data_IF_701969981188
#
_entry.id   IF_701969981188
#
_cell.length_a   1.000
_cell.length_b   1.000
_cell.length_c   1.000
_cell.angle_alpha   90.00
_cell.angle_beta   90.00
_cell.angle_gamma   90.00
#
_symmetry.space_group_name_H-M   'P 1'
#
loop_
_entity.id
_entity.type
_entity.pdbx_description
1 polymer ?
#
# COMPACT_ATOMS: atom_id res chain seq x y z
N UNK A 1 25.18 -10.13 -5.19
CA UNK A 1 25.11 -9.27 -6.27
C UNK A 1 24.85 -8.15 -5.69
N UNK A 2 25.83 -6.98 -5.55
CA UNK A 2 24.95 -5.71 -4.95
C UNK A 2 24.27 -5.15 -4.93
N UNK A 3 22.88 -4.58 -4.31
CA UNK A 3 21.84 -3.78 -4.33
C UNK A 3 21.91 -2.34 -4.93
N UNK A 4 21.22 -2.04 -5.83
CA UNK A 4 21.10 -0.71 -6.87
C UNK A 4 19.88 -0.33 -7.10
N UNK A 5 19.62 0.99 -6.50
CA UNK A 5 18.38 1.23 -7.25
C UNK A 5 18.01 1.47 -8.66
N UNK A 6 18.92 1.44 -9.80
CA UNK A 6 18.64 1.01 -10.99
C UNK A 6 18.29 -0.27 -10.92
N UNK A 7 18.34 -1.31 -10.28
CA UNK A 7 18.29 -2.37 -10.18
C UNK A 7 16.53 -2.72 -9.82
N UNK A 8 16.17 -2.10 -8.67
CA UNK A 8 14.98 -2.19 -8.21
C UNK A 8 14.69 -1.47 -9.32
N UNK A 9 14.81 -0.19 -10.25
CA UNK A 9 14.12 0.36 -11.24
C UNK A 9 13.93 -0.48 -12.44
N UNK A 10 14.49 -1.40 -12.66
CA UNK A 10 14.48 -2.77 -13.74
C UNK A 10 13.46 -3.90 -13.29
N UNK A 11 13.42 -3.81 -12.18
CA UNK A 11 12.17 -4.74 -11.75
C UNK A 11 11.12 -4.41 -11.69
N UNK A 12 10.60 -3.04 -11.60
CA UNK A 12 9.81 -2.05 -10.89
C UNK A 12 9.23 -2.13 -12.78
N UNK A 13 10.21 -1.91 -13.65
CA UNK A 13 9.82 -1.62 -14.77
C UNK A 13 8.76 -2.75 -15.80
N UNK A 14 9.92 -4.23 -15.37
CA UNK A 14 9.38 -5.30 -15.92
C UNK A 14 7.49 -5.42 -15.14
N UNK A 15 7.29 -5.08 -13.88
CA UNK A 15 6.22 -5.29 -13.16
C UNK A 15 5.37 -4.71 -13.65
N UNK A 16 5.43 -2.80 -14.17
CA UNK A 16 4.91 -2.08 -14.65
C UNK A 16 4.11 -2.39 -16.36
N UNK A 17 5.02 -3.03 -16.96
CA UNK A 17 5.41 -3.45 -18.59
C UNK A 17 4.06 -4.66 -18.20
N UNK A 18 4.16 -5.47 -17.18
CA UNK A 18 3.04 -6.59 -17.17
C UNK A 18 1.84 -5.96 -16.51
N UNK A 19 1.63 -5.25 -15.38
CA UNK A 19 0.06 -4.62 -15.24
C UNK A 19 -0.61 -3.12 -15.76
N UNK A 20 0.13 -2.66 -16.92
CA UNK A 20 0.04 -1.66 -17.74
C UNK A 20 -1.42 -1.88 -18.38
N UNK A 21 -2.07 -1.24 -18.93
CA UNK A 21 -3.36 -1.42 -19.71
C UNK A 21 -4.39 -2.83 -19.33
N UNK A 22 -3.92 -3.28 -17.98
CA UNK A 22 -4.53 -4.62 -17.68
C UNK A 22 -6.20 -3.89 -16.63
N UNK A 23 -6.64 -4.79 -16.78
CA UNK A 23 -8.22 -4.36 -16.37
C UNK A 23 -8.33 -3.83 -15.00
N UNK A 24 -8.92 -2.77 -14.65
CA UNK A 24 -8.77 -2.32 -13.20
C UNK A 24 -9.50 -3.47 -12.43
N UNK A 25 -9.15 -4.44 -11.03
CA UNK A 25 -9.64 -5.02 -10.05
C UNK A 25 -10.95 -4.86 -9.46
N UNK A 26 -12.09 -5.79 -9.90
CA UNK A 26 -13.68 -5.30 -9.90
C UNK A 26 -14.41 -4.85 -8.22
N UNK A 27 -13.21 -5.16 -7.18
CA UNK A 27 -13.14 -4.91 -5.69
C UNK A 27 -12.51 -2.93 -5.81
N UNK A 28 -11.77 -2.86 -6.23
CA UNK A 28 -11.03 -1.28 -6.35
C UNK A 28 -12.15 -0.49 -7.58
N UNK A 29 -12.90 -1.03 -8.62
CA UNK A 29 -14.23 -0.56 -8.97
C UNK A 29 -15.21 -0.18 -7.99
N UNK A 30 -15.40 -1.02 -7.33
CA UNK A 30 -16.60 -1.46 -6.29
C UNK A 30 -16.66 -0.14 -5.40
N UNK A 31 -15.55 0.08 -4.73
CA UNK A 31 -14.50 1.09 -3.61
C UNK A 31 -15.34 2.20 -4.66
N UNK A 32 -14.51 2.77 -6.06
CA UNK A 32 -14.53 3.94 -6.12
C UNK A 32 -16.29 4.25 -6.40
N UNK A 33 -16.86 2.85 -7.24
CA UNK A 33 -18.35 3.64 -7.36
C UNK A 33 -19.21 3.78 -5.65
N UNK A 34 -18.91 3.16 -4.98
CA UNK A 34 -18.95 3.37 -3.51
C UNK A 34 -19.28 5.01 -3.32
N UNK A 35 -17.91 5.25 -3.20
CA UNK A 35 -17.39 6.62 -3.18
C UNK A 35 -18.02 7.78 -3.79
N UNK A 36 -17.96 7.60 -5.09
CA UNK A 36 -18.77 8.54 -5.97
C UNK A 36 -20.24 8.77 -5.77
N UNK A 37 -21.29 7.32 -5.20
CA UNK A 37 -22.40 7.89 -4.67
C UNK A 37 -22.20 8.25 -3.35
N UNK A 38 -21.67 8.16 -2.42
CA UNK A 38 -21.28 8.96 -1.16
C UNK A 38 -21.77 10.71 -1.45
N UNK A 39 -20.59 10.54 -2.20
CA UNK A 39 -20.13 12.39 -2.66
C UNK A 39 -21.21 12.60 -3.58
N UNK A 40 -22.01 11.56 -4.18
CA UNK A 40 -23.08 12.79 -5.09
C UNK A 40 -24.49 12.96 -4.23
N UNK A 41 -24.63 11.72 -2.83
CA UNK A 41 -25.41 12.45 -1.76
C UNK A 41 -25.41 13.21 -1.12
N UNK A 42 -23.66 13.27 -0.74
CA UNK A 42 -23.53 14.49 0.20
C UNK A 42 -23.78 16.09 -0.40
N UNK A 43 -23.62 16.00 -2.07
CA UNK A 43 -23.57 17.37 -2.76
C UNK A 43 -25.15 17.37 -3.13
N UNK A 44 -25.99 16.47 -3.42
CA UNK A 44 -27.37 16.98 -3.50
C UNK A 44 -27.76 17.49 -2.15
N UNK A 45 -27.45 16.99 -0.66
CA UNK A 45 -28.04 17.25 0.41
C UNK A 45 -27.40 18.13 0.74
N UNK A 46 -26.15 19.02 0.48
CA UNK A 46 -25.74 20.18 0.61
C UNK A 46 -26.43 21.21 -0.57
N UNK A 47 -26.66 21.43 -1.89
CA UNK A 47 -27.20 21.68 -2.90
C UNK A 47 -28.33 22.07 -2.28
N UNK A 48 -29.62 21.42 -2.05
CA UNK A 48 -30.98 21.41 -1.18
C UNK A 48 -30.77 22.43 -0.53
N UNK A 49 -29.84 22.23 1.02
CA UNK A 49 -29.84 23.32 1.72
C UNK A 49 -28.92 24.44 1.88
N UNK A 50 -28.10 24.24 0.90
CA UNK A 50 -27.22 25.85 0.40
C UNK A 50 -28.44 27.04 0.74
N UNK A 51 -28.93 26.84 0.42
CA UNK A 51 -29.97 28.44 0.69
C UNK A 51 -30.04 28.56 2.32
N UNK A 52 -29.90 27.74 3.47
CA UNK A 52 -30.26 27.44 4.90
C UNK A 52 -29.29 28.35 6.07
N UNK A 53 -27.56 27.89 5.08
CA UNK A 53 -26.82 28.51 5.95
C UNK A 53 -25.80 28.42 4.87
N UNK A 54 -24.38 29.07 4.85
CA UNK A 54 -23.37 28.98 4.09
C UNK A 54 -22.40 27.83 4.06
N UNK A 55 -22.50 27.22 5.23
CA UNK A 55 -21.54 25.64 5.85
C UNK A 55 -22.21 25.05 4.91
N UNK A 56 -23.14 24.81 3.94
CA UNK A 56 -23.41 23.86 3.08
C UNK A 56 -23.08 24.01 1.59
N UNK A 57 -22.84 25.56 1.36
CA UNK A 57 -21.99 25.95 0.07
C UNK A 57 -20.86 25.37 0.34
N UNK A 58 -20.24 25.79 1.12
CA UNK A 58 -19.05 24.85 1.73
C UNK A 58 -18.34 23.51 1.46
N UNK A 59 -19.31 22.79 2.19
CA UNK A 59 -19.20 21.24 1.69
C UNK A 59 -19.32 21.06 0.63
N UNK A 60 -20.31 21.75 -0.23
CA UNK A 60 -20.37 21.58 -1.81
C UNK A 60 -19.32 21.49 -2.62
N UNK A 61 -18.06 22.87 -2.42
CA UNK A 61 -17.55 22.79 -3.15
C UNK A 61 -16.24 21.94 -2.58
N UNK A 62 -16.11 21.38 -1.18
CA UNK A 62 -14.90 20.87 -0.72
C UNK A 62 -14.87 19.62 -1.54
N UNK A 63 -15.98 18.88 -1.61
CA UNK A 63 -16.50 17.47 -2.28
C UNK A 63 -15.40 17.50 -3.50
N UNK A 64 -15.42 18.36 -4.34
CA UNK A 64 -14.72 18.60 -5.53
C UNK A 64 -13.19 18.08 -5.66
N UNK A 65 -12.82 18.62 -4.32
CA UNK A 65 -11.20 18.29 -4.12
C UNK A 65 -10.95 17.43 -3.09
N UNK A 66 -12.06 16.05 -2.74
CA UNK A 66 -11.58 15.15 -2.31
C UNK A 66 -11.44 14.10 -3.01
N UNK A 67 -10.12 13.19 -3.36
CA UNK A 67 -9.89 12.33 -4.10
C UNK A 67 -11.09 11.14 -3.79
N UNK A 68 -11.31 10.74 -4.85
CA UNK A 68 -12.64 9.17 -4.98
C UNK A 68 -11.75 7.99 -4.56
N UNK A 69 -10.37 8.14 -4.51
CA UNK A 69 -9.35 7.29 -4.29
C UNK A 69 -8.81 7.59 -3.09
N UNK A 70 -9.19 7.26 -2.04
CA UNK A 70 -7.94 7.54 -0.56
C UNK A 70 -7.33 6.20 -0.50
N UNK A 71 -6.28 6.54 0.05
CA UNK A 71 -5.46 5.60 0.80
C UNK A 71 -5.63 3.98 0.66
N UNK A 72 -7.04 4.11 1.65
CA UNK A 72 -7.48 2.76 1.44
C UNK A 72 -7.95 1.93 0.35
N UNK A 73 -8.61 2.71 -0.73
CA UNK A 73 -8.88 2.18 -2.07
C UNK A 73 -7.38 1.70 -2.61
N UNK A 74 -6.56 2.87 -2.44
CA UNK A 74 -5.10 2.05 -2.90
C UNK A 74 -4.81 1.09 -2.77
N UNK A 75 -4.72 0.78 -1.18
CA UNK A 75 -4.45 -0.54 -1.10
C UNK A 75 -4.90 -1.65 -1.30
N UNK A 76 -6.48 -1.40 -1.67
CA UNK A 76 -7.06 -2.54 -2.28
C UNK A 76 -6.68 -2.74 -3.86
N UNK A 77 -6.48 -1.73 -4.10
CA UNK A 77 -5.90 -1.91 -6.07
C UNK A 77 -4.55 -2.82 -5.63
N UNK A 78 -3.62 -2.50 -4.93
CA UNK A 78 -2.47 -3.11 -4.46
C UNK A 78 -2.29 -4.55 -4.18
N UNK A 79 -3.33 -4.58 -2.97
CA UNK A 79 -3.43 -5.90 -3.06
C UNK A 79 -4.47 -6.91 -4.14
N UNK A 80 -4.90 -6.72 -5.08
CA UNK A 80 -5.52 -7.19 -6.28
C UNK A 80 -5.08 -7.51 -6.99
N UNK A 81 -3.92 -6.46 -7.42
CA UNK A 81 -2.63 -6.70 -8.62
C UNK A 81 -1.77 -7.18 -8.17
N UNK A 82 -1.28 -7.42 -6.82
CA UNK A 82 -0.44 -8.03 -5.95
C UNK A 82 -0.94 -9.70 -6.64
N UNK A 83 -2.02 -10.06 -5.88
CA UNK A 83 -2.64 -11.34 -6.01
C UNK A 83 -2.93 -11.52 -7.51
N UNK A 84 -3.56 -11.12 -8.35
CA UNK A 84 -4.01 -11.65 -10.09
C UNK A 84 -2.77 -11.72 -10.59
N UNK A 85 -1.81 -10.97 -10.20
CA UNK A 85 -0.37 -10.93 -11.31
C UNK A 85 0.49 -11.99 -10.45
N UNK A 86 0.07 -12.03 -9.26
CA UNK A 86 1.65 -12.96 -8.54
C UNK A 86 2.88 -12.57 -8.50
N UNK A 87 2.82 -10.42 -8.36
CA UNK A 87 3.67 -9.74 -7.73
C UNK A 87 3.63 -9.84 -6.10
N UNK A 88 4.71 -9.71 -5.36
CA UNK A 88 4.55 -8.96 -4.11
C UNK A 88 3.93 -8.01 -4.46
N UNK A 89 3.70 -7.74 -3.27
CA UNK A 89 2.45 -6.42 -2.44
C UNK A 89 3.29 -5.01 -2.52
N UNK A 90 4.71 -4.84 -2.47
CA UNK A 90 5.46 -3.93 -2.33
C UNK A 90 6.31 -3.17 -3.69
N UNK A 91 6.16 -4.40 -4.37
CA UNK A 91 6.30 -3.89 -6.22
C UNK A 91 5.19 -3.44 -6.73
N UNK A 92 3.56 -4.07 -5.95
CA UNK A 92 2.77 -3.42 -6.43
C UNK A 92 3.04 -1.73 -6.44
N UNK A 93 3.09 -1.80 -4.91
CA UNK A 93 3.09 -0.38 -4.08
C UNK A 93 4.25 0.86 -4.89
N UNK A 94 4.96 0.14 -5.45
CA UNK A 94 6.49 0.74 -6.15
C UNK A 94 6.15 1.59 -7.55
N UNK A 95 4.62 1.45 -8.09
CA UNK A 95 4.40 1.84 -9.17
C UNK A 95 3.79 3.01 -9.13
N UNK A 96 3.78 4.13 -10.03
CA UNK A 96 2.90 5.42 -9.85
C UNK A 96 1.25 4.90 -10.81
N UNK A 97 0.13 5.18 -10.31
CA UNK A 97 -0.85 4.48 -11.14
C UNK A 97 -1.77 5.72 -11.13
N UNK A 98 -2.64 5.49 -12.50
CA UNK A 98 -3.19 6.77 -12.99
C UNK A 98 -4.56 5.41 -13.41
N UNK A 99 -5.85 6.19 -12.87
CA UNK A 99 -7.26 4.91 -13.32
C UNK A 99 -7.96 5.87 -14.26
N UNK A 100 -8.31 5.37 -15.61
CA UNK A 100 -8.61 6.26 -16.34
C UNK A 100 -10.27 6.19 -15.89
N UNK A 101 -10.66 7.77 -15.65
CA UNK A 101 -11.72 8.24 -15.16
C UNK A 101 -12.97 7.54 -16.37
N UNK A 102 -12.93 7.37 -17.43
CA UNK A 102 -13.62 6.88 -18.49
C UNK A 102 -14.57 5.29 -17.94
N UNK A 103 -15.75 5.15 -17.68
CA UNK A 103 -16.21 4.02 -17.30
C UNK A 103 -16.48 2.58 -18.42
N UNK A 104 -16.08 3.40 -19.69
CA UNK A 104 -16.34 2.76 -20.93
C UNK A 104 -14.62 1.61 -21.01
N UNK A 105 -13.61 2.42 -20.25
CA UNK A 105 -11.97 2.03 -20.45
C UNK A 105 -11.54 2.14 -18.48
N UNK A 106 -11.93 0.87 -18.33
CA UNK A 106 -11.35 0.89 -16.79
C UNK A 106 -10.40 0.39 -16.52
N UNK A 107 -9.35 0.78 -17.65
CA UNK A 107 -7.78 0.45 -17.23
C UNK A 107 -6.85 0.94 -16.36
N UNK A 108 -5.83 -0.12 -15.63
CA UNK A 108 -4.81 0.75 -14.74
C UNK A 108 -3.70 0.92 -16.20
N UNK A 109 -3.11 2.31 -15.79
CA UNK A 109 -2.23 2.93 -16.37
C UNK A 109 -1.22 2.84 -15.12
N UNK A 110 0.11 2.82 -15.42
CA UNK A 110 1.05 2.48 -14.40
C UNK A 110 2.46 2.52 -14.86
N UNK A 111 3.11 3.62 -14.21
CA UNK A 111 4.61 3.80 -14.21
C UNK A 111 5.71 3.75 -13.05
N UNK A 112 7.06 3.48 -13.41
CA UNK A 112 7.63 3.74 -12.43
C UNK A 112 8.32 5.49 -12.03
N UNK A 113 8.38 6.09 -11.32
CA UNK A 113 8.62 7.30 -10.84
C UNK A 113 9.72 6.87 -9.49
N UNK A 114 11.06 7.53 -10.51
CA UNK A 114 12.36 6.96 -9.40
C UNK A 114 11.79 7.97 -8.32
N UNK A 115 11.87 9.23 -8.63
CA UNK A 115 12.07 9.83 -7.28
C UNK A 115 10.60 10.02 -6.35
N UNK A 116 9.42 9.20 -6.95
CA UNK A 116 8.56 9.06 -5.67
C UNK A 116 9.20 7.88 -4.52
N UNK A 117 10.27 6.51 -5.47
CA UNK A 117 10.53 5.36 -4.80
C UNK A 117 11.80 5.87 -4.02
N UNK A 118 12.93 6.66 -4.26
CA UNK A 118 14.10 7.06 -3.39
C UNK A 118 13.50 7.57 -2.48
N UNK A 119 12.31 8.57 -2.62
CA UNK A 119 11.76 9.25 -1.16
C UNK A 119 11.08 8.71 -0.38
N UNK A 120 10.70 7.13 -0.90
CA UNK A 120 10.22 6.18 0.15
C UNK A 120 10.61 5.59 0.08
N UNK A 121 11.44 5.35 1.83
CA UNK A 121 12.34 4.02 2.62
C UNK A 121 11.41 3.03 3.04
N UNK A 122 10.00 3.12 3.07
CA UNK A 122 8.91 1.66 3.31
C UNK A 122 8.88 1.25 1.66
N UNK A 123 8.66 1.88 1.34
CA UNK A 123 8.64 1.37 -0.57
C UNK A 123 10.01 0.27 -0.91
N UNK A 124 10.99 1.13 -0.57
CA UNK A 124 12.02 0.62 -1.11
C UNK A 124 13.00 -0.39 -0.22
N UNK A 125 12.76 -0.27 1.14
CA UNK A 125 12.97 -1.75 2.04
C UNK A 125 11.59 -3.04 1.75
N UNK A 126 10.28 -2.87 1.19
CA UNK A 126 9.57 -3.63 0.73
C UNK A 126 9.81 -4.52 -0.45
N UNK A 127 10.55 -4.18 -1.40
CA UNK A 127 10.67 -4.17 -2.50
C UNK A 127 11.76 -5.24 -2.06
N UNK A 128 13.42 -4.57 -1.98
CA UNK A 128 14.65 -5.41 -1.05
C UNK A 128 13.99 -6.54 -0.86
N UNK A 129 13.54 -6.36 -0.04
CA UNK A 129 13.51 -7.63 0.90
C UNK A 129 12.19 -8.79 0.59
N UNK A 130 11.33 -8.29 -0.23
CA UNK A 130 10.62 -9.16 -0.78
C UNK A 130 11.43 -9.44 -2.46
N UNK A 131 12.21 -9.09 -3.00
CA UNK A 131 13.12 -9.01 -4.08
C UNK A 131 14.16 -10.73 -3.65
N UNK A 132 14.42 -10.42 -1.91
CA UNK A 132 15.37 -11.51 -1.26
C UNK A 132 14.24 -12.74 -1.27
N UNK A 133 12.90 -12.88 -1.27
CA UNK A 133 12.10 -13.54 -1.58
C UNK A 133 11.66 -14.42 -2.89
N UNK A 134 12.05 -13.41 -3.79
CA UNK A 134 12.11 -14.21 -5.65
C UNK A 134 13.24 -14.40 -5.43
N UNK A 135 14.39 -14.58 -4.67
CA UNK A 135 15.67 -14.98 -5.28
C UNK A 135 16.08 -14.10 -6.18
N UNK A 136 16.12 -12.81 -6.05
CA UNK A 136 16.56 -11.73 -6.80
C UNK A 136 18.50 -11.02 -5.85
N UNK A 137 17.90 -11.51 -4.91
CA UNK A 137 19.11 -10.95 -3.93
C UNK A 137 19.16 -11.55 -2.86
N UNK A 138 20.65 -11.91 -1.99
CA UNK A 138 20.74 -12.86 -0.69
C UNK A 138 20.50 -11.47 0.42
N UNK A 139 19.98 -12.77 1.09
CA UNK A 139 19.35 -11.53 2.91
C UNK A 139 20.35 -10.39 3.12
N UNK A 140 21.95 -11.18 3.10
CA UNK A 140 22.95 -9.94 3.46
C UNK A 140 22.90 -8.44 3.13
N UNK A 141 22.98 -8.40 1.64
CA UNK A 141 23.43 -7.57 0.62
C UNK A 141 21.69 -6.56 0.90
N UNK A 142 20.36 -7.40 0.97
CA UNK A 142 19.31 -6.89 1.53
C UNK A 142 19.65 -5.72 2.64
N UNK A 143 20.01 -6.02 3.79
CA UNK A 143 20.55 -5.86 5.10
C UNK A 143 21.69 -4.71 4.65
N UNK A 144 22.32 -4.74 4.47
CA UNK A 144 23.72 -3.87 4.42
C UNK A 144 22.89 -2.76 2.85
N UNK A 145 22.23 -2.69 2.00
CA UNK A 145 21.44 -1.64 1.40
C UNK A 145 20.46 -1.11 2.11
N UNK A 146 19.80 -1.65 2.71
CA UNK A 146 18.52 -0.80 4.20
C UNK A 146 19.31 -0.32 5.00
N UNK A 147 20.47 -0.73 5.82
CA UNK A 147 21.23 0.18 6.51
C UNK A 147 21.91 1.44 5.79
N UNK A 148 22.62 1.12 5.00
CA UNK A 148 22.28 2.31 3.99
C UNK A 148 21.48 3.46 3.45
N UNK A 149 20.31 3.12 3.12
CA UNK A 149 19.53 3.52 2.32
C UNK A 149 18.20 4.16 3.29
N UNK A 150 18.09 3.44 3.77
CA UNK A 150 16.44 3.22 5.00
C UNK A 150 17.19 3.15 6.50
N UNK A 151 18.52 3.84 7.41
CA UNK A 151 18.51 4.03 8.26
C UNK A 151 17.60 4.28 9.35
N UNK A 152 16.26 5.00 9.03
CA UNK A 152 15.09 5.31 9.82
C UNK A 152 14.44 4.58 10.13
N UNK A 153 14.17 3.22 9.68
CA UNK A 153 13.79 1.61 9.53
C UNK A 153 13.82 0.95 10.42
N UNK A 154 14.43 0.30 11.34
CA UNK A 154 14.36 -0.55 12.22
C UNK A 154 14.03 -1.82 11.73
N UNK A 155 15.09 -3.11 11.64
CA UNK A 155 14.96 -4.49 11.67
C UNK A 155 13.93 -5.06 13.00
N UNK A 156 13.12 -5.63 12.44
CA UNK A 156 12.25 -6.83 13.68
C UNK A 156 12.91 -7.56 14.41
N UNK A 157 13.24 -6.78 15.58
CA UNK A 157 14.01 -7.66 16.70
C UNK A 157 13.02 -8.18 17.50
N UNK A 158 13.06 -9.92 17.44
CA UNK A 158 12.60 -10.49 18.10
C UNK A 158 12.18 -10.16 19.79
N UNK A 159 13.27 -9.96 20.55
CA UNK A 159 13.69 -9.70 21.93
C UNK A 159 13.06 -8.39 22.01
N UNK A 160 13.25 -7.49 21.55
CA UNK A 160 12.21 -6.11 21.57
C UNK A 160 10.90 -6.10 21.19
N UNK A 161 10.18 -7.07 20.27
CA UNK A 161 8.78 -7.96 20.30
C UNK A 161 8.64 -8.48 21.12
N UNK A 162 8.99 -9.44 22.06
CA UNK A 162 8.70 -9.90 23.01
C UNK A 162 8.36 -9.29 24.23
N UNK A 163 9.52 -7.97 24.36
CA UNK A 163 9.16 -7.26 25.46
C UNK A 163 8.49 -6.33 25.38
N UNK A 164 7.88 -5.78 24.04
CA UNK A 164 6.68 -4.95 23.67
C UNK A 164 5.22 -5.24 24.46
N UNK A 165 5.36 -6.64 23.99
CA UNK A 165 4.32 -7.54 24.06
C UNK A 165 4.08 -7.93 25.21
N UNK A 166 5.10 -8.30 26.49
CA UNK A 166 4.86 -8.38 27.51
C UNK A 166 4.52 -7.18 28.43
N UNK A 167 5.18 -6.05 27.74
CA UNK A 167 4.67 -4.53 28.98
C UNK A 167 3.25 -4.27 28.47
N UNK A 168 2.45 -4.78 27.03
CA UNK A 168 1.21 -4.65 26.81
C UNK A 168 0.13 -5.72 27.24
N UNK A 169 0.92 -7.09 27.59
CA UNK A 169 -0.18 -7.88 28.50
C UNK A 169 0.40 -7.73 30.05
N UNK A 170 0.36 -7.02 30.50
CA UNK A 170 1.14 -6.80 31.99
C UNK A 170 2.16 -7.49 32.86
N UNK A 171 3.02 -7.58 32.21
CA UNK A 171 4.53 -7.76 32.29
C UNK A 171 5.02 -9.62 33.19
N UNK A 172 3.48 -10.17 32.31
CA UNK A 172 3.70 -11.65 33.21
C UNK A 172 3.98 -12.99 32.05
N UNK A 173 3.97 -12.43 30.68
CA UNK A 173 3.99 -13.18 29.86
C UNK A 173 5.41 -13.78 29.09
N UNK A 174 6.75 -13.02 29.72
CA UNK A 174 7.62 -13.46 28.75
C UNK A 174 8.12 -14.76 28.98
N UNK A 175 7.72 -15.84 29.91
CA UNK A 175 7.83 -16.84 30.03
C UNK A 175 7.15 -18.22 29.05
N UNK A 176 6.20 -17.46 28.66
CA UNK A 176 5.08 -18.25 28.03
C UNK A 176 4.97 -18.06 26.45
N UNK A 177 6.09 -16.89 26.12
CA UNK A 177 5.83 -15.88 24.56
C UNK A 177 7.37 -16.51 24.02
N UNK A 178 8.31 -16.78 24.98
CA UNK A 178 9.63 -16.69 24.75
C UNK A 178 9.49 -18.28 23.46
N UNK A 179 8.36 -19.05 23.36
CA UNK A 179 8.31 -20.17 22.45
C UNK A 179 7.47 -19.72 20.94
N UNK A 180 6.78 -18.21 21.29
CA UNK A 180 6.02 -17.95 19.84
C UNK A 180 6.48 -17.81 18.83
N UNK A 181 5.70 -18.40 17.79
CA UNK A 181 6.44 -18.91 16.77
C UNK A 181 6.17 -17.34 16.00
N UNK A 182 6.98 -16.46 15.26
CA UNK A 182 7.18 -15.24 14.91
C UNK A 182 5.81 -15.55 13.73
N UNK A 183 4.89 -14.47 13.66
CA UNK A 183 4.11 -14.95 12.55
C UNK A 183 4.98 -14.61 11.01
N UNK A 184 4.94 -16.58 10.21
CA UNK A 184 5.56 -16.29 9.15
C UNK A 184 4.79 -16.01 8.21
N UNK A 185 2.94 -15.81 8.34
CA UNK A 185 2.27 -15.31 7.04
C UNK A 185 1.29 -15.53 8.02
N UNK A 186 0.21 -14.13 7.31
CA UNK A 186 -0.82 -13.71 7.63
C UNK A 186 -1.59 -14.44 7.21
N UNK A 187 -2.16 -15.29 8.09
CA UNK A 187 -3.44 -16.17 7.93
C UNK A 187 -4.44 -15.34 8.99
N UNK A 188 -5.62 -14.87 8.22
CA UNK A 188 -6.39 -14.14 8.85
C UNK A 188 -7.02 -14.42 10.16
N UNK A 189 -6.56 -13.45 10.78
CA UNK A 189 -7.10 -13.67 12.65
C UNK A 189 -8.31 -13.03 12.62
N UNK A 190 -8.94 -13.59 12.42
CA UNK A 190 -10.66 -13.48 11.91
C UNK A 190 -10.95 -13.28 14.08
N UNK A 191 -10.76 -12.37 14.83
CA UNK A 191 -11.68 -12.02 15.71
C UNK A 191 -12.78 -11.72 15.87
N UNK A 192 -14.13 -12.82 16.14
CA UNK A 192 -15.18 -12.92 16.15
C UNK A 192 -15.65 -12.35 17.45
#
# INVERSE_FOLDING_TARGET
MSITTQNIYDILQGVAEKVNDTPIPEEAVEYTRMRNKAKERIHNEAHDTAHMHSMYVMDSAMLSQVDTMDDIGWEILYSNVSERENIPLSFARGLSYNLNPDPMVKKIYCKVEEEEIENNQRILIGIVFDGVKKGFWELDDAKAFADKKCPDIPYFDKDEWIKTLSELMGGHVVEDLVDTDIPEGGDDVYLF
#
